data_IF_638962505155
#
_entry.id   IF_638962505155
#
_cell.length_a   1.000
_cell.length_b   1.000
_cell.length_c   1.000
_cell.angle_alpha   90.00
_cell.angle_beta   90.00
_cell.angle_gamma   90.00
#
_symmetry.space_group_name_H-M   'P 1'
#
loop_
_entity.id
_entity.type
_entity.pdbx_description
1 polymer ?
#
# COMPACT_ATOMS: atom_id res chain seq x y z
N UNK A 1 7.80 -15.48 -24.78
CA UNK A 1 6.53 -14.85 -24.64
C UNK A 1 6.85 -15.52 -22.79
N UNK A 2 6.64 -14.59 -21.94
CA UNK A 2 6.60 -14.99 -20.88
C UNK A 2 5.25 -14.98 -20.28
N UNK A 3 4.59 -15.36 -19.92
CA UNK A 3 3.54 -15.64 -19.18
C UNK A 3 3.20 -14.89 -17.98
N UNK A 4 3.00 -13.29 -17.84
CA UNK A 4 2.45 -12.84 -16.30
C UNK A 4 1.81 -14.44 -15.48
N UNK A 5 2.36 -14.76 -14.79
CA UNK A 5 1.82 -15.60 -13.48
C UNK A 5 0.80 -14.94 -12.71
N UNK A 6 -1.07 -15.13 -13.51
CA UNK A 6 -1.97 -14.50 -12.22
C UNK A 6 -1.41 -14.51 -10.58
N UNK A 7 -1.83 -13.57 -10.09
CA UNK A 7 -1.62 -13.10 -8.72
C UNK A 7 -2.41 -14.65 -7.86
N UNK A 8 -3.26 -15.01 -7.93
CA UNK A 8 -4.05 -16.19 -7.63
C UNK A 8 -3.26 -17.23 -7.48
N UNK A 9 -2.31 -17.92 -8.67
CA UNK A 9 -1.50 -18.99 -8.72
C UNK A 9 -0.10 -18.66 -7.80
N UNK A 10 0.12 -17.46 -7.22
CA UNK A 10 1.32 -17.38 -6.83
C UNK A 10 1.18 -17.58 -4.94
N UNK A 11 -0.39 -17.96 -4.82
CA UNK A 11 -0.48 -18.58 -3.46
C UNK A 11 -0.61 -20.28 -3.13
N UNK A 12 -1.00 -20.37 -3.97
CA UNK A 12 -0.71 -22.03 -3.28
C UNK A 12 0.41 -22.71 -2.66
N UNK A 13 0.24 -22.82 -1.48
CA UNK A 13 1.68 -23.55 -0.56
C UNK A 13 2.59 -24.01 -0.93
N UNK A 14 3.64 -23.82 -2.00
CA UNK A 14 4.75 -23.91 -2.81
C UNK A 14 5.82 -23.13 -2.58
N UNK A 15 5.35 -22.27 -2.67
CA UNK A 15 6.51 -20.74 -3.46
C UNK A 15 7.64 -20.65 -1.52
N UNK A 16 8.67 -20.73 -1.80
CA UNK A 16 9.86 -20.22 -0.77
C UNK A 16 9.47 -18.59 -0.59
N UNK A 17 9.44 -18.26 0.55
CA UNK A 17 9.81 -16.92 0.38
C UNK A 17 10.77 -16.18 -0.07
N UNK A 18 11.89 -16.34 -0.50
CA UNK A 18 12.47 -16.24 -1.09
C UNK A 18 12.06 -16.14 -2.67
N UNK A 19 11.44 -16.70 -3.24
CA UNK A 19 10.61 -16.54 -4.82
C UNK A 19 9.60 -15.91 -4.65
N UNK A 20 9.18 -15.12 -3.38
CA UNK A 20 8.00 -14.87 -3.41
C UNK A 20 8.72 -12.80 -3.92
N UNK A 21 9.80 -12.27 -3.36
CA UNK A 21 10.73 -11.46 -2.62
C UNK A 21 11.23 -11.29 -4.55
N UNK A 22 11.49 -12.24 -5.04
CA UNK A 22 12.20 -12.60 -6.41
C UNK A 22 10.77 -12.23 -7.38
N UNK A 23 9.67 -12.82 -6.92
CA UNK A 23 8.28 -12.18 -8.07
C UNK A 23 8.11 -10.84 -7.77
N UNK A 24 8.05 -10.03 -7.18
CA UNK A 24 7.92 -8.48 -6.33
C UNK A 24 8.86 -8.00 -7.14
N UNK A 25 10.33 -8.10 -6.95
CA UNK A 25 11.65 -7.87 -7.28
C UNK A 25 11.48 -7.77 -9.14
N UNK A 26 11.26 -8.88 -9.70
CA UNK A 26 10.64 -8.90 -11.40
C UNK A 26 9.92 -8.52 -11.78
N UNK A 27 8.54 -8.43 -10.96
CA UNK A 27 7.36 -7.66 -11.32
C UNK A 27 7.93 -5.93 -11.48
N UNK A 28 8.51 -5.71 -10.07
CA UNK A 28 8.71 -4.08 -10.35
C UNK A 28 9.54 -4.07 -11.49
N UNK A 29 10.91 -4.65 -11.68
CA UNK A 29 11.88 -4.19 -13.21
C UNK A 29 11.04 -4.44 -14.11
N UNK A 30 9.65 -5.15 -14.18
CA UNK A 30 8.86 -5.52 -15.29
C UNK A 30 7.93 -3.92 -15.63
N UNK A 31 7.71 -3.39 -14.91
CA UNK A 31 6.39 -2.91 -14.44
C UNK A 31 6.49 -1.83 -14.68
N UNK A 32 7.74 -0.78 -14.00
CA UNK A 32 7.73 0.10 -13.54
C UNK A 32 7.20 1.46 -12.77
N UNK A 33 5.62 0.70 -12.47
CA UNK A 33 4.64 1.74 -11.63
C UNK A 33 4.51 1.13 -10.52
N UNK A 34 4.75 2.01 -9.19
CA UNK A 34 4.86 2.13 -7.98
C UNK A 34 3.40 1.71 -7.65
N UNK A 35 2.30 1.97 -8.37
CA UNK A 35 1.12 1.59 -7.37
C UNK A 35 0.79 0.20 -8.29
N UNK A 36 0.93 -0.58 -8.78
CA UNK A 36 0.97 -1.68 -9.59
C UNK A 36 1.72 -2.65 -8.47
N UNK A 37 2.88 -2.20 -7.60
CA UNK A 37 3.87 -2.66 -6.88
C UNK A 37 3.35 -2.59 -5.39
N UNK A 38 3.01 -1.51 -5.19
CA UNK A 38 2.19 -1.32 -4.07
C UNK A 38 0.76 -2.69 -3.69
N UNK A 39 0.21 -2.11 -4.77
CA UNK A 39 -1.21 -3.02 -4.80
C UNK A 39 -1.05 -4.94 -4.70
N UNK A 40 -0.03 -4.97 -5.47
CA UNK A 40 0.83 -6.37 -5.53
C UNK A 40 1.17 -6.86 -3.84
N UNK A 41 2.22 -5.43 -3.22
CA UNK A 41 1.92 -5.68 -1.70
C UNK A 41 1.48 -6.03 -0.84
N UNK A 42 -0.14 -4.93 -0.99
CA UNK A 42 -0.72 -5.24 -0.35
C UNK A 42 -1.63 -6.15 -0.20
N UNK A 43 -1.77 -6.70 -1.26
CA UNK A 43 -2.57 -8.28 -1.74
C UNK A 43 -1.36 -9.75 -0.68
N UNK A 44 0.22 -9.53 -1.14
CA UNK A 44 1.14 -10.50 -0.54
C UNK A 44 0.78 -10.09 1.19
N UNK A 45 0.33 -9.05 1.99
CA UNK A 45 1.02 -8.86 3.24
C UNK A 45 -0.54 -9.58 3.67
N UNK A 46 -1.78 -8.97 2.72
CA UNK A 46 -3.15 -9.70 3.35
C UNK A 46 -3.25 -11.19 3.73
N UNK A 47 -2.53 -11.90 2.22
CA UNK A 47 -2.35 -13.41 2.24
C UNK A 47 -1.53 -13.81 3.16
N UNK A 48 -0.47 -13.12 3.03
CA UNK A 48 0.66 -14.01 4.56
C UNK A 48 -0.14 -13.69 5.68
N UNK A 49 -0.82 -12.41 6.00
CA UNK A 49 -1.59 -12.71 7.43
C UNK A 49 -2.76 -14.08 7.41
N UNK A 50 -3.41 -14.15 6.25
CA UNK A 50 -4.41 -15.35 6.16
C UNK A 50 -3.22 -16.72 6.50
N UNK A 51 -2.31 -16.84 5.74
CA UNK A 51 -1.41 -18.26 6.31
C UNK A 51 -1.16 -18.24 7.31
N UNK A 52 -0.50 -17.06 7.98
CA UNK A 52 -0.07 -16.69 9.37
C UNK A 52 -1.16 -17.43 10.44
N UNK A 53 -2.59 -16.88 10.09
CA UNK A 53 -3.66 -16.80 11.44
C UNK A 53 -3.76 -18.48 11.28
N UNK A 54 -3.88 -19.22 9.77
CA UNK A 54 -4.41 -20.67 9.60
C UNK A 54 -3.28 -21.80 10.07
N UNK A 55 -2.11 -21.74 10.35
CA UNK A 55 -1.10 -22.06 10.56
C UNK A 55 -0.31 -22.18 12.20
N UNK A 56 -0.56 -20.82 12.42
CA UNK A 56 0.39 -20.79 13.46
C UNK A 56 1.71 -20.25 12.94
N UNK A 57 1.85 -18.79 13.78
CA UNK A 57 2.70 -17.77 13.15
C UNK A 57 4.30 -18.77 13.42
N UNK A 58 4.93 -18.49 12.58
CA UNK A 58 6.65 -18.45 12.51
C UNK A 58 7.43 -16.70 12.50
N UNK A 59 8.31 -16.77 12.83
CA UNK A 59 8.99 -16.05 12.99
C UNK A 59 9.22 -15.08 11.73
N UNK A 60 9.93 -16.21 10.66
CA UNK A 60 10.04 -15.53 9.29
C UNK A 60 8.72 -15.12 8.53
N UNK A 61 7.92 -15.41 9.17
CA UNK A 61 6.10 -15.12 8.40
C UNK A 61 6.58 -13.61 8.77
N UNK A 62 6.52 -13.16 10.24
CA UNK A 62 5.94 -11.87 10.25
C UNK A 62 7.83 -10.96 9.94
N UNK A 63 8.66 -11.95 9.82
CA UNK A 63 9.77 -11.20 9.28
C UNK A 63 9.65 -10.63 7.53
N UNK A 64 8.29 -11.43 7.19
CA UNK A 64 8.22 -11.12 5.18
C UNK A 64 6.85 -10.49 5.36
N UNK A 65 6.20 -10.29 6.27
CA UNK A 65 5.34 -9.31 6.54
C UNK A 65 5.58 -8.04 6.73
N UNK A 66 6.74 -7.58 7.78
CA UNK A 66 7.53 -6.15 8.02
C UNK A 66 8.16 -6.03 6.94
N UNK A 67 8.88 -6.30 6.08
CA UNK A 67 9.33 -6.64 4.92
C UNK A 67 8.68 -5.89 3.85
N UNK A 68 7.52 -6.32 3.53
CA UNK A 68 6.50 -6.29 2.75
C UNK A 68 5.93 -4.56 3.39
N UNK A 69 5.76 -4.62 4.11
CA UNK A 69 5.00 -2.99 4.92
C UNK A 69 6.17 -2.12 4.61
N UNK A 70 7.20 -2.55 5.25
CA UNK A 70 8.49 -1.39 4.94
C UNK A 70 8.08 -1.01 3.26
N UNK A 71 8.60 -1.71 2.65
CA UNK A 71 8.80 -1.63 1.11
C UNK A 71 7.36 -0.87 0.44
N UNK A 72 6.14 -1.32 1.20
CA UNK A 72 4.76 -0.74 0.93
C UNK A 72 5.09 0.81 1.59
N UNK A 73 5.56 0.94 2.50
CA UNK A 73 5.60 2.33 2.76
C UNK A 73 6.30 3.40 2.07
N UNK A 74 7.55 2.63 1.68
CA UNK A 74 8.45 3.37 0.77
C UNK A 74 7.89 3.89 -0.38
N UNK A 75 7.90 2.91 -1.19
CA UNK A 75 6.81 3.02 -2.59
C UNK A 75 5.70 4.26 -2.52
N UNK A 76 4.82 4.05 -1.74
CA UNK A 76 3.72 4.56 -1.17
C UNK A 76 3.78 6.81 -1.27
N UNK A 77 5.37 6.74 -1.13
CA UNK A 77 6.05 7.90 -0.64
C UNK A 77 5.84 8.95 -2.47
N UNK A 78 5.99 8.15 -3.26
CA UNK A 78 6.54 8.68 -4.78
C UNK A 78 5.21 8.35 -5.81
N UNK A 79 3.84 8.14 -5.07
CA UNK A 79 2.47 8.13 -5.68
C UNK A 79 1.72 8.84 -5.69
N UNK A 80 1.54 9.92 -6.60
CA UNK A 80 0.16 10.71 -6.91
C UNK A 80 -0.85 10.44 -5.90
N UNK A 81 -0.85 11.59 -5.12
CA UNK A 81 -2.72 11.76 -4.37
C UNK A 81 -3.38 11.05 -5.27
N UNK A 82 -3.96 11.51 -6.09
CA UNK A 82 -5.15 11.19 -6.79
C UNK A 82 -5.03 9.19 -6.73
N UNK A 83 -3.84 8.97 -6.79
CA UNK A 83 -3.98 7.00 -6.78
C UNK A 83 -3.94 6.77 -5.82
N UNK A 84 -3.24 7.66 -4.60
CA UNK A 84 -3.10 7.16 -3.35
C UNK A 84 -4.36 6.63 -2.35
N UNK A 85 -5.25 7.40 -2.46
CA UNK A 85 -6.89 7.02 -1.95
C UNK A 85 -7.16 5.45 -1.68
N UNK A 86 -7.56 4.56 -2.59
CA UNK A 86 -7.67 3.28 -2.74
C UNK A 86 -6.69 2.64 -2.12
N UNK A 87 -5.28 2.86 -2.42
CA UNK A 87 -4.19 1.69 -1.88
C UNK A 87 -4.24 2.32 -0.12
N UNK A 88 -4.57 3.70 0.26
CA UNK A 88 -4.44 3.74 1.87
C UNK A 88 -5.99 3.32 2.61
N UNK A 89 -6.93 3.18 1.55
CA UNK A 89 -7.98 2.61 1.96
C UNK A 89 -8.18 0.84 2.34
N UNK A 90 -7.40 0.29 1.25
CA UNK A 90 -7.10 -1.18 1.16
C UNK A 90 -6.46 -1.26 2.25
N UNK A 91 -5.01 -0.80 2.90
CA UNK A 91 -4.20 -0.89 3.87
C UNK A 91 -4.26 -0.70 5.13
N UNK A 92 -5.65 0.04 4.79
CA UNK A 92 -6.29 0.28 6.47
C UNK A 92 -7.39 -0.90 6.52
N UNK A 93 -8.01 -1.44 5.59
CA UNK A 93 -9.23 -2.24 5.40
C UNK A 93 -8.07 -3.78 5.75
N UNK A 94 -6.76 -3.98 5.61
CA UNK A 94 -6.02 -5.14 5.94
C UNK A 94 -5.64 -4.93 7.52
N UNK A 95 -5.16 -3.65 7.93
CA UNK A 95 -5.28 -3.51 9.29
C UNK A 95 -6.39 -3.67 10.38
N UNK A 96 -7.27 -2.93 10.09
CA UNK A 96 -8.43 -3.70 10.55
C UNK A 96 -8.68 -5.20 10.58
N UNK A 97 -8.76 -5.98 9.51
CA UNK A 97 -8.79 -7.20 9.44
C UNK A 97 -8.03 -7.91 10.68
N UNK A 98 -7.16 -7.64 10.63
CA UNK A 98 -5.87 -8.11 11.58
C UNK A 98 -5.76 -7.54 12.85
N UNK A 99 -6.68 -6.97 14.18
CA UNK A 99 -5.96 -5.99 14.94
C UNK A 99 -5.44 -6.85 15.90
N UNK A 100 -5.49 -8.65 16.18
CA UNK A 100 -4.36 -9.03 16.91
C UNK A 100 -3.53 -9.85 16.60
N UNK A 101 -2.42 -9.58 15.90
CA UNK A 101 -2.09 -10.20 14.71
C UNK A 101 -0.27 -10.42 16.27
N UNK A 102 -0.12 -11.69 16.08
CA UNK A 102 1.33 -11.92 17.13
C UNK A 102 2.93 -11.26 16.43
N UNK A 103 3.71 -10.58 17.49
CA UNK A 103 4.69 -10.19 17.13
C UNK A 103 4.73 -8.96 16.35
N UNK A 104 4.10 -8.06 16.67
CA UNK A 104 4.14 -6.68 16.93
C UNK A 104 3.29 -6.00 15.16
N UNK A 105 3.41 -7.23 14.13
CA UNK A 105 2.61 -6.97 13.11
C UNK A 105 1.98 -6.28 13.19
N UNK A 106 0.69 -6.42 14.28
CA UNK A 106 -0.84 -5.93 13.79
C UNK A 106 -0.41 -4.46 13.99
N UNK A 107 0.44 -4.27 15.10
CA UNK A 107 0.49 -2.55 15.51
C UNK A 107 1.74 -2.14 14.60
N UNK A 108 2.44 -2.54 13.61
CA UNK A 108 3.06 -1.86 12.76
C UNK A 108 1.87 -1.87 11.42
N UNK A 109 1.02 -2.60 11.13
CA UNK A 109 0.03 -2.81 10.20
C UNK A 109 -1.04 -1.52 10.31
N UNK A 110 -0.97 -1.44 11.88
CA UNK A 110 -2.18 0.05 12.11
C UNK A 110 -1.30 1.10 12.64
N UNK A 111 0.35 1.44 12.33
CA UNK A 111 0.61 2.34 12.56
C UNK A 111 0.55 2.73 11.07
N UNK A 112 1.29 1.82 10.31
CA UNK A 112 1.40 2.50 8.88
C UNK A 112 0.04 3.20 8.29
N UNK A 113 -0.96 2.27 8.48
CA UNK A 113 -2.31 2.68 7.78
C UNK A 113 -2.80 4.19 8.70
N UNK A 114 -2.20 4.07 9.83
CA UNK A 114 -3.06 5.62 10.37
C UNK A 114 -2.17 6.30 9.96
N UNK A 115 -0.37 6.58 9.58
CA UNK A 115 0.14 7.17 9.11
C UNK A 115 -0.36 7.88 7.69
N UNK A 116 -0.61 6.95 6.98
CA UNK A 116 -0.76 7.06 5.47
C UNK A 116 -2.65 7.63 5.43
N UNK A 117 -3.29 7.60 5.95
CA UNK A 117 -4.73 7.95 6.50
C UNK A 117 -4.71 9.60 6.40
N UNK A 118 -3.77 9.62 7.72
CA UNK A 118 -3.34 11.19 8.26
C UNK A 118 -2.60 12.14 6.87
N UNK A 119 -1.71 11.33 5.85
CA UNK A 119 -1.17 12.15 5.24
C UNK A 119 -1.86 12.23 4.25
N UNK A 120 -2.40 11.22 3.55
CA UNK A 120 -3.36 11.53 2.54
C UNK A 120 -4.65 12.83 2.40
N UNK A 121 -5.38 12.64 3.82
CA UNK A 121 -6.08 13.80 4.27
C UNK A 121 -5.60 15.16 4.44
N UNK A 122 -4.20 15.66 5.08
CA UNK A 122 -3.46 16.80 4.72
C UNK A 122 -3.25 17.26 3.14
N UNK A 123 -2.65 16.27 2.49
CA UNK A 123 -2.52 16.18 1.34
C UNK A 123 -3.80 17.26 0.24
N UNK A 124 -4.77 16.22 0.71
CA UNK A 124 -6.33 16.39 0.02
C UNK A 124 -6.66 17.87 0.48
N UNK A 125 -6.86 17.89 1.73
CA UNK A 125 -6.64 19.37 1.77
C UNK A 125 -6.09 20.63 1.91
N UNK A 126 -4.67 20.68 1.78
CA UNK A 126 -3.90 21.25 0.85
C UNK A 126 -4.20 21.51 -0.69
N UNK A 127 -4.54 20.20 -1.18
CA UNK A 127 -5.27 20.83 -3.08
C UNK A 127 -6.78 21.57 -2.87
N UNK A 128 -7.14 21.22 -1.67
CA UNK A 128 -8.34 22.08 -1.71
C UNK A 128 -8.56 23.30 -1.55
N UNK A 129 -6.98 23.60 -0.50
CA UNK A 129 -7.15 24.75 -0.36
C UNK A 129 -6.39 26.02 -1.49
N UNK A 130 -5.68 24.60 -2.45
CA UNK A 130 -4.89 26.00 -3.67
C UNK A 130 -6.23 26.27 -4.88
N UNK A 131 -6.75 25.02 -4.92
CA UNK A 131 -8.10 25.47 -5.89
C UNK A 131 -8.99 26.84 -5.54
N UNK A 132 -9.29 26.95 -3.59
CA UNK A 132 -9.89 27.81 -3.55
C UNK A 132 -9.44 29.31 -3.57
N UNK A 133 -8.16 29.30 -3.70
CA UNK A 133 -7.30 30.69 -3.45
C UNK A 133 -7.20 30.91 -5.40
N UNK A 134 -6.90 30.01 -6.19
CA UNK A 134 -7.14 29.99 -7.06
C UNK A 134 -8.86 30.49 -7.90
N UNK A 135 -9.65 30.37 -7.39
CA UNK A 135 -11.36 30.89 -7.80
C UNK A 135 -11.48 31.79 -7.06
N UNK A 136 -11.28 32.36 -5.83
CA UNK A 136 -11.09 33.55 -5.44
C UNK A 136 -10.11 34.69 -6.23
N UNK A 137 -9.00 34.42 -6.63
CA UNK A 137 -8.11 35.59 -7.34
C UNK A 137 -9.40 35.73 -9.01
N UNK A 138 -9.94 34.26 -9.70
CA UNK A 138 -10.38 34.85 -10.66
C UNK A 138 -11.65 35.54 -10.70
N UNK A 139 -12.47 35.78 -9.40
CA UNK A 139 -13.66 36.33 -9.17
C UNK A 139 -13.18 37.81 -9.00
N UNK A 140 -12.16 38.04 -8.28
CA UNK A 140 -10.91 39.58 -8.25
C UNK A 140 -10.00 40.16 -9.59
N UNK A 141 -10.33 39.23 -10.98
CA UNK A 141 -10.14 39.38 -11.73
C UNK A 141 -10.86 40.41 -12.69
N UNK A 142 -11.96 40.50 -12.46
CA UNK A 142 -12.64 41.48 -13.35
C UNK A 142 -12.74 42.77 -12.80
N UNK A 143 -11.84 44.18 -12.97
CA UNK A 143 -11.79 45.03 -12.82
C UNK A 143 -12.09 46.15 -14.04
N UNK A 144 -13.46 45.73 -14.37
CA UNK A 144 -13.77 47.17 -15.54
C UNK A 144 -13.35 46.97 -16.44
N UNK A 145 -13.81 47.46 -17.65
CA UNK A 145 -14.24 48.94 -17.35
C UNK A 145 -15.16 49.20 -19.08
#
# INVERSE_FOLDING_TARGET
>A
MQQLLRPSKVLSNDVKHIELKRLVDRFAKAVDDPTLVVELLLTDINASCVVFDMYGGWSEMADHIYASIVRAHELLQSIDVTQLGPLVENLSGIARRWPDFGWGVSDELADVACYWSQKLAKRLAAQSSSHQILHDYAHYSDPGF
#
